data_IF_133221944382
#
_entry.id   IF_133221944382
#
_cell.length_a   1.000
_cell.length_b   1.000
_cell.length_c   1.000
_cell.angle_alpha   90.00
_cell.angle_beta   90.00
_cell.angle_gamma   90.00
#
_symmetry.space_group_name_H-M   'P 1'
#
loop_
_entity.id
_entity.type
_entity.pdbx_description
1 polymer ?
#
# COMPACT_ATOMS: atom_id res chain seq x y z
N UNK A 1 -12.17 47.11 -18.34
CA UNK A 1 -11.72 46.02 -18.99
C UNK A 1 -11.52 45.08 -18.32
N UNK A 2 -13.21 44.08 -18.13
CA UNK A 2 -12.68 43.51 -17.04
C UNK A 2 -12.16 41.86 -17.21
N UNK A 3 -11.03 41.46 -17.06
CA UNK A 3 -10.50 40.54 -17.35
C UNK A 3 -11.33 39.09 -16.81
N UNK A 4 -11.70 37.88 -17.73
CA UNK A 4 -12.52 36.60 -17.86
C UNK A 4 -11.24 35.83 -17.03
N UNK A 5 -11.73 35.93 -15.84
CA UNK A 5 -10.96 34.50 -15.34
C UNK A 5 -11.36 33.55 -16.23
N UNK A 6 -10.60 32.74 -16.45
CA UNK A 6 -10.49 31.66 -17.64
C UNK A 6 -10.87 30.60 -15.96
N UNK A 7 -12.14 30.12 -16.11
CA UNK A 7 -12.31 28.71 -15.12
C UNK A 7 -12.28 27.36 -16.06
N UNK A 8 -10.97 27.42 -15.64
CA UNK A 8 -10.19 26.03 -16.66
C UNK A 8 -11.38 24.80 -15.97
N UNK A 9 -12.46 24.44 -17.20
CA UNK A 9 -12.91 23.43 -17.08
C UNK A 9 -11.91 21.98 -16.49
N UNK A 10 -12.29 21.19 -15.57
CA UNK A 10 -11.81 19.90 -15.02
C UNK A 10 -11.38 19.53 -15.92
N UNK A 11 -9.93 19.08 -16.01
CA UNK A 11 -9.53 18.24 -17.11
C UNK A 11 -9.93 17.07 -16.87
N UNK A 12 -10.51 16.15 -17.85
CA UNK A 12 -10.55 14.71 -18.05
C UNK A 12 -9.41 13.86 -16.70
N UNK A 13 -9.87 13.65 -15.76
CA UNK A 13 -8.71 12.37 -15.48
C UNK A 13 -7.40 11.97 -16.51
N UNK A 14 -6.76 11.68 -16.50
CA UNK A 14 -5.74 10.85 -17.74
C UNK A 14 -6.52 9.26 -17.52
N UNK A 15 -6.67 8.61 -18.42
CA UNK A 15 -7.15 7.29 -18.19
C UNK A 15 -6.76 6.01 -17.74
N UNK A 16 -5.55 6.12 -17.50
CA UNK A 16 -4.85 5.16 -16.46
C UNK A 16 -5.26 5.63 -14.92
N UNK A 17 -5.59 6.96 -14.83
CA UNK A 17 -5.28 7.24 -12.77
C UNK A 17 -6.13 6.68 -12.40
N UNK A 18 -7.16 6.39 -12.58
CA UNK A 18 -8.42 5.44 -12.00
C UNK A 18 -7.58 4.30 -11.69
N UNK A 19 -7.68 3.44 -12.62
CA UNK A 19 -6.99 1.71 -12.50
C UNK A 19 -5.77 1.69 -12.19
N UNK A 20 -5.00 2.82 -12.19
CA UNK A 20 -3.85 2.62 -10.82
C UNK A 20 -4.32 2.68 -9.95
N UNK A 21 -5.06 3.68 -9.27
CA UNK A 21 -5.34 4.28 -7.95
C UNK A 21 -6.12 2.75 -7.46
N UNK A 22 -6.98 2.41 -8.39
CA UNK A 22 -8.05 0.99 -7.55
C UNK A 22 -6.72 0.10 -7.66
N UNK A 23 -6.01 0.06 -8.68
CA UNK A 23 -4.81 -1.31 -8.28
C UNK A 23 -4.30 -0.87 -6.86
N UNK A 24 -3.71 0.59 -6.64
CA UNK A 24 -2.83 0.70 -5.32
C UNK A 24 -3.63 1.00 -4.19
N UNK A 25 -5.40 0.59 -4.21
CA UNK A 25 -5.90 -0.01 -3.27
C UNK A 25 -6.18 -1.44 -3.07
N UNK A 26 -6.67 -2.11 -3.93
CA UNK A 26 -6.70 -3.78 -3.73
C UNK A 26 -5.31 -3.80 -3.45
N UNK A 27 -3.96 -3.80 -3.58
CA UNK A 27 -2.77 -3.77 -3.16
C UNK A 27 -2.43 -4.20 -1.72
N UNK A 28 -3.29 -3.64 -0.93
CA UNK A 28 -3.40 -3.38 0.66
C UNK A 28 -4.35 -4.42 0.77
N UNK A 29 -4.95 -5.39 0.30
CA UNK A 29 -5.91 -6.58 0.83
C UNK A 29 -5.22 -7.52 1.51
N UNK A 30 -4.13 -8.03 0.29
CA UNK A 30 -3.19 -9.13 0.99
C UNK A 30 -2.53 -9.11 2.52
N UNK A 31 -2.11 -7.80 2.88
CA UNK A 31 -1.94 -7.30 4.38
C UNK A 31 -2.68 -7.39 4.98
N UNK A 32 -4.04 -6.72 4.96
CA UNK A 32 -5.00 -6.66 5.65
C UNK A 32 -5.39 -7.88 6.11
N UNK A 33 -5.92 -8.66 4.53
CA UNK A 33 -6.21 -10.34 5.04
C UNK A 33 -5.05 -11.19 6.42
N UNK A 34 -3.88 -10.68 6.44
CA UNK A 34 -3.05 -11.45 7.15
C UNK A 34 -3.07 -11.32 8.79
N UNK A 35 -3.99 -9.62 9.19
CA UNK A 35 -4.53 -9.30 10.46
C UNK A 35 -5.89 -9.59 10.42
N UNK A 36 -6.66 -9.45 9.64
CA UNK A 36 -8.13 -10.36 9.20
C UNK A 36 -8.26 -11.38 9.76
N UNK A 37 -7.94 -12.50 9.48
CA UNK A 37 -7.32 -13.89 9.82
C UNK A 37 -7.19 -14.23 11.04
N UNK A 38 -6.21 -13.35 11.38
CA UNK A 38 -5.44 -13.74 13.19
C UNK A 38 -6.10 -13.18 13.90
N UNK A 39 -7.47 -12.39 13.54
CA UNK A 39 -8.38 -11.99 14.74
C UNK A 39 -9.52 -12.89 14.57
N UNK A 40 -10.09 -13.52 13.27
CA UNK A 40 -10.95 -14.33 13.36
C UNK A 40 -10.88 -15.69 13.91
N UNK A 41 -9.14 -15.87 13.78
CA UNK A 41 -8.94 -17.71 14.04
C UNK A 41 -7.59 -17.64 15.50
N UNK A 42 -7.72 -16.06 15.76
CA UNK A 42 -6.64 -16.55 17.09
C UNK A 42 -5.15 -16.83 16.39
N UNK A 43 -5.10 -17.16 15.23
CA UNK A 43 -3.77 -17.77 14.69
C UNK A 43 -2.58 -17.02 15.00
N UNK A 44 -1.63 -17.16 15.33
CA UNK A 44 -0.15 -16.26 15.65
C UNK A 44 0.05 -15.60 14.38
N UNK A 45 0.83 -14.40 13.77
CA UNK A 45 1.09 -13.34 12.99
C UNK A 45 2.35 -13.27 13.98
N UNK A 46 3.65 -13.30 13.43
CA UNK A 46 4.95 -12.82 13.91
C UNK A 46 5.63 -12.36 12.85
N UNK A 47 6.49 -11.24 12.74
CA UNK A 47 7.26 -10.78 12.35
C UNK A 47 8.87 -10.57 12.60
N UNK A 48 10.15 -10.93 12.38
CA UNK A 48 11.33 -11.00 13.56
C UNK A 48 10.24 -11.27 15.29
N UNK A 49 11.22 -10.57 16.04
CA UNK A 49 10.40 -10.47 17.38
C UNK A 49 9.26 -9.71 17.32
N UNK A 50 8.50 -9.09 16.79
CA UNK A 50 6.71 -8.66 16.60
C UNK A 50 6.16 -9.88 16.32
N UNK A 51 5.40 -9.89 17.93
CA UNK A 51 4.08 -11.34 18.18
C UNK A 51 3.33 -9.80 17.79
N UNK A 52 2.35 -9.78 16.95
CA UNK A 52 0.59 -8.90 17.04
C UNK A 52 0.01 -9.46 18.18
N UNK A 53 -0.36 -8.73 19.08
CA UNK A 53 -1.66 -8.91 19.87
C UNK A 53 -3.11 -8.74 19.36
N UNK A 54 -4.08 -8.98 19.47
CA UNK A 54 -5.21 -8.46 18.94
C UNK A 54 -5.28 -7.24 18.45
N UNK A 55 -5.33 -6.80 19.52
CA UNK A 55 -5.51 -4.86 19.57
C UNK A 55 -4.47 -4.48 18.48
N UNK A 56 -3.25 -4.56 18.32
CA UNK A 56 -2.23 -4.31 17.55
C UNK A 56 -2.68 -4.65 15.82
N UNK A 57 -3.30 -6.16 15.55
CA UNK A 57 -3.81 -6.47 14.01
C UNK A 57 -5.13 -5.56 14.10
N UNK A 58 -6.03 -5.27 14.90
CA UNK A 58 -7.18 -3.79 14.48
C UNK A 58 -6.32 -2.91 14.48
N UNK A 59 -5.69 -2.55 14.62
CA UNK A 59 -4.88 -1.03 15.16
C UNK A 59 -4.50 -1.49 13.59
N UNK A 60 -3.73 -2.48 13.04
CA UNK A 60 -3.32 -2.17 11.61
C UNK A 60 -4.18 -2.48 10.19
N UNK A 61 -5.27 -3.13 11.04
CA UNK A 61 -6.61 -3.46 10.00
C UNK A 61 -6.72 -1.78 9.71
N UNK A 62 -7.00 -1.26 10.56
CA UNK A 62 -7.32 0.32 10.44
C UNK A 62 -6.70 0.99 9.49
N UNK A 63 -5.44 1.18 9.88
CA UNK A 63 -4.42 1.45 8.86
C UNK A 63 -4.24 1.00 7.29
N UNK A 64 -4.24 0.55 6.99
CA UNK A 64 -4.73 -0.94 5.71
C UNK A 64 -5.96 -0.15 4.66
N UNK A 65 -7.18 0.05 5.64
CA UNK A 65 -8.54 0.45 5.19
C UNK A 65 -7.74 1.59 5.45
N UNK A 66 -7.53 2.73 6.03
CA UNK A 66 -7.59 4.19 5.10
C UNK A 66 -6.55 4.14 3.82
N UNK A 67 -5.35 3.60 4.17
CA UNK A 67 -4.55 3.25 2.80
C UNK A 67 -5.23 3.00 1.44
N UNK A 68 -5.85 2.07 1.99
CA UNK A 68 -7.05 1.76 0.77
C UNK A 68 -8.08 2.59 0.21
N UNK A 69 -8.75 3.26 1.51
CA UNK A 69 -9.43 4.89 0.88
C UNK A 69 -8.97 5.38 0.81
N UNK A 70 -7.78 5.95 0.92
CA UNK A 70 -6.84 6.92 0.44
C UNK A 70 -6.23 6.99 -0.89
N UNK A 71 -6.39 5.85 -1.69
CA UNK A 71 -5.79 5.36 -3.14
C UNK A 71 -7.24 5.36 -3.85
N UNK A 72 -8.61 4.91 -2.94
CA UNK A 72 -10.01 5.14 -3.44
C UNK A 72 -10.24 6.62 -3.87
N UNK A 73 -9.67 7.47 -2.93
CA UNK A 73 -10.04 8.83 -2.98
C UNK A 73 -9.49 9.28 -3.80
N UNK A 74 -8.31 8.88 -4.34
CA UNK A 74 -7.23 9.51 -5.56
C UNK A 74 -8.15 9.42 -6.46
N UNK A 75 -8.61 8.57 -6.79
CA UNK A 75 -9.73 8.52 -7.97
C UNK A 75 -10.50 9.48 -8.25
N UNK A 76 -11.14 10.08 -7.57
CA UNK A 76 -12.10 11.33 -7.70
C UNK A 76 -11.69 12.51 -7.38
N UNK A 77 -10.05 12.73 -6.43
CA UNK A 77 -9.48 13.80 -5.96
C UNK A 77 -8.32 13.64 -6.47
N UNK A 78 -7.85 14.63 -7.19
CA UNK A 78 -6.32 15.43 -7.48
C UNK A 78 -5.62 15.83 -6.65
N UNK A 79 -6.05 16.21 -5.88
CA UNK A 79 -5.36 17.04 -4.88
C UNK A 79 -4.29 15.73 -3.73
N UNK A 80 -5.16 14.64 -3.87
CA UNK A 80 -4.60 13.63 -2.77
C UNK A 80 -3.87 12.46 -3.79
N UNK A 81 -3.94 12.54 -5.02
CA UNK A 81 -3.53 11.89 -5.82
C UNK A 81 -1.79 11.60 -5.50
N UNK A 82 -1.22 12.27 -5.39
CA UNK A 82 0.34 12.86 -5.17
C UNK A 82 0.90 12.27 -3.66
N UNK A 83 0.40 12.35 -2.35
CA UNK A 83 0.78 12.08 -1.71
C UNK A 83 0.08 10.25 -0.76
N UNK A 84 -1.16 10.13 -2.02
CA UNK A 84 -1.63 8.90 -2.26
C UNK A 84 -0.66 7.90 -2.55
N UNK A 85 -0.21 7.92 -4.07
CA UNK A 85 0.95 7.21 -4.73
C UNK A 85 2.10 7.16 -3.89
N UNK A 86 2.67 8.32 -2.92
CA UNK A 86 4.10 8.71 -2.34
C UNK A 86 3.96 7.47 -1.37
N UNK A 87 3.22 7.51 -0.69
CA UNK A 87 2.37 6.96 0.72
C UNK A 87 2.64 5.68 0.54
N UNK A 88 1.66 5.10 -0.76
CA UNK A 88 2.03 3.52 -1.21
C UNK A 88 3.01 2.96 -1.36
N UNK A 89 3.82 3.85 -2.57
CA UNK A 89 5.03 3.18 -2.66
C UNK A 89 6.14 3.51 -1.93
N UNK A 90 6.29 3.85 -0.66
CA UNK A 90 6.88 3.92 0.44
C UNK A 90 6.81 2.87 1.30
N UNK A 91 5.15 2.47 1.38
CA UNK A 91 5.19 1.35 2.02
C UNK A 91 5.51 0.10 1.78
N UNK A 92 5.54 0.02 0.71
CA UNK A 92 5.26 -1.03 0.09
C UNK A 92 6.50 -1.43 -0.10
N UNK A 93 7.55 -0.33 -0.60
CA UNK A 93 9.05 -0.87 -0.80
C UNK A 93 9.61 -1.31 0.50
N UNK A 94 9.18 -0.51 1.99
CA UNK A 94 9.79 -0.87 3.25
C UNK A 94 8.82 -2.77 3.27
N UNK A 95 8.02 -2.47 2.77
CA UNK A 95 7.56 -4.07 3.10
C UNK A 95 8.14 -5.15 2.27
N UNK A 96 8.79 -4.95 0.82
CA UNK A 96 9.60 -5.50 -0.19
C UNK A 96 10.76 -5.85 0.48
N UNK A 97 11.40 -4.77 1.35
CA UNK A 97 12.97 -4.28 1.89
C UNK A 97 13.12 -5.46 3.26
N UNK A 98 11.93 -5.49 3.70
CA UNK A 98 11.54 -6.30 5.18
C UNK A 98 11.91 -7.98 4.54
N UNK A 99 11.09 -8.18 3.70
CA UNK A 99 10.96 -9.30 2.54
C UNK A 99 12.42 -9.98 2.11
N UNK A 100 13.20 -8.82 1.43
CA UNK A 100 14.33 -8.77 0.88
C UNK A 100 15.66 -9.25 2.05
N UNK A 101 15.25 -8.45 3.17
CA UNK A 101 16.28 -8.45 4.19
C UNK A 101 16.00 -9.85 5.07
N UNK A 102 15.49 -10.29 4.96
CA UNK A 102 14.90 -11.57 5.31
C UNK A 102 15.57 -12.93 4.45
N UNK A 103 15.64 -12.84 3.11
CA UNK A 103 16.63 -13.38 1.90
C UNK A 103 17.99 -13.33 2.55
N UNK A 104 18.70 -12.42 3.13
CA UNK A 104 20.27 -12.51 4.02
C UNK A 104 20.17 -12.50 5.17
N UNK A 105 19.48 -12.22 5.55
CA UNK A 105 19.54 -12.44 7.46
C UNK A 105 17.86 -13.04 8.29
N UNK A 106 17.95 -14.19 8.17
CA UNK A 106 16.67 -14.95 8.32
C UNK A 106 16.29 -14.45 9.83
N UNK A 107 14.52 -13.96 9.97
CA UNK A 107 13.80 -14.25 10.77
C UNK A 107 13.03 -14.82 10.74
N UNK A 108 12.28 -15.00 12.15
CA UNK A 108 11.00 -15.58 13.00
C UNK A 108 9.80 -15.07 11.81
N UNK A 109 9.55 -15.40 10.59
CA UNK A 109 7.93 -15.05 10.31
C UNK A 109 6.90 -16.04 10.09
N UNK A 110 5.79 -15.96 10.73
CA UNK A 110 4.69 -16.41 10.62
C UNK A 110 3.42 -16.00 10.22
N UNK A 111 2.90 -16.74 9.26
CA UNK A 111 1.37 -16.40 8.94
C UNK A 111 0.17 -17.23 9.18
N UNK A 112 -0.99 -16.81 9.96
CA UNK A 112 -1.34 -17.45 9.91
C UNK A 112 -1.14 -19.08 10.69
N UNK A 113 -0.07 -19.31 12.27
CA UNK A 113 0.19 -19.87 12.44
C UNK A 113 1.16 -20.84 11.38
N UNK A 114 1.68 -20.27 10.63
CA UNK A 114 2.25 -21.31 9.44
C UNK A 114 4.00 -20.49 9.69
N UNK A 115 5.12 -20.78 9.39
CA UNK A 115 6.12 -20.59 8.95
C UNK A 115 6.09 -20.20 7.52
N UNK A 116 6.58 -19.03 6.98
CA UNK A 116 6.31 -18.39 6.18
C UNK A 116 7.59 -18.51 5.22
N UNK A 117 7.24 -18.90 4.14
CA UNK A 117 8.03 -20.02 3.43
C UNK A 117 9.49 -18.71 2.83
N UNK A 118 10.67 -18.64 2.55
CA UNK A 118 11.41 -17.87 2.10
C UNK A 118 11.39 -17.80 0.72
N UNK A 119 10.78 -18.80 -0.38
CA UNK A 119 10.27 -18.60 -1.48
C UNK A 119 9.00 -18.07 -1.35
N UNK A 120 8.33 -17.69 -0.92
CA UNK A 120 7.02 -16.38 -0.48
C UNK A 120 7.52 -15.28 -0.06
N UNK A 121 8.36 -15.29 0.81
CA UNK A 121 9.49 -13.59 0.91
C UNK A 121 9.89 -13.45 -0.17
N UNK A 122 10.77 -14.00 -1.80
CA UNK A 122 11.28 -13.76 -2.67
C UNK A 122 10.04 -13.08 -3.28
N UNK A 123 9.50 -13.99 -3.25
CA UNK A 123 8.02 -13.31 -4.49
C UNK A 123 7.30 -11.97 -4.39
N UNK A 124 7.05 -11.66 -2.11
CA UNK A 124 6.58 -10.58 -2.23
C UNK A 124 7.83 -9.57 -2.21
N UNK A 125 9.14 -9.64 -1.81
CA UNK A 125 9.82 -8.82 -2.41
C UNK A 125 9.79 -8.37 -3.57
N UNK A 126 9.95 -9.75 -4.89
CA UNK A 126 9.92 -9.12 -6.27
C UNK A 126 8.85 -7.97 -6.57
N UNK A 127 7.29 -8.40 -6.01
CA UNK A 127 5.90 -8.05 -6.53
C UNK A 127 6.01 -6.27 -5.77
N UNK A 128 6.29 -6.49 -4.64
CA UNK A 128 6.35 -4.64 -3.27
C UNK A 128 7.35 -4.19 -4.08
N UNK A 129 8.96 -4.43 -4.03
CA UNK A 129 9.36 -3.52 -4.73
C UNK A 129 9.05 -2.73 -5.95
N UNK A 130 8.38 -3.72 -6.95
CA UNK A 130 8.57 -3.35 -8.48
C UNK A 130 6.97 -2.35 -8.04
N UNK A 131 6.29 -2.77 -7.67
CA UNK A 131 4.74 -2.43 -7.62
C UNK A 131 5.12 -1.13 -6.40
N UNK A 132 5.97 -0.22 -5.31
CA UNK A 132 6.54 0.26 -4.90
C UNK A 132 7.51 1.46 -5.70
N UNK A 133 8.20 0.93 -6.54
CA UNK A 133 8.69 1.89 -7.23
C UNK A 133 7.75 2.26 -8.66
N UNK A 134 7.14 1.50 -8.98
CA UNK A 134 5.73 2.09 -9.52
C UNK A 134 4.98 3.10 -9.47
N UNK A 135 4.35 3.50 -7.99
CA UNK A 135 4.00 3.78 -6.87
C UNK A 135 4.69 5.50 -6.81
N UNK A 136 5.89 5.44 -6.78
CA UNK A 136 7.05 6.53 -6.66
C UNK A 136 6.95 7.24 -7.82
N UNK A 137 7.20 5.97 -9.19
CA UNK A 137 7.38 7.11 -10.01
C UNK A 137 6.02 7.83 -10.63
N UNK A 138 4.88 6.79 -10.30
CA UNK A 138 3.63 7.73 -10.48
C UNK A 138 3.50 9.21 -9.25
N UNK A 139 3.86 8.77 -8.12
CA UNK A 139 3.92 10.27 -7.51
C UNK A 139 4.46 11.37 -8.12
N UNK A 140 5.44 11.16 -8.83
CA UNK A 140 6.38 12.29 -9.50
C UNK A 140 5.86 12.77 -10.80
N UNK A 141 4.93 11.97 -11.23
CA UNK A 141 4.46 12.42 -12.83
C UNK A 141 2.95 13.01 -12.56
N UNK A 142 2.47 12.66 -11.45
CA UNK A 142 0.86 13.16 -11.29
C UNK A 142 1.43 14.50 -10.74
N UNK A 143 0.75 15.56 -11.29
CA UNK A 143 0.68 17.16 -10.85
C UNK A 143 -0.27 17.32 -9.13
N UNK A 144 0.32 18.04 -9.23
CA UNK A 144 -0.38 18.98 -7.57
C UNK A 144 -1.07 19.13 -8.29
N UNK A 145 -2.89 19.39 -7.79
CA UNK A 145 -3.77 20.48 -8.42
C UNK A 145 -3.56 21.65 -7.29
N UNK A 146 -2.80 22.33 -7.89
CA UNK A 146 -2.74 23.83 -7.44
C UNK A 146 -4.22 24.71 -7.29
#
# INVERSE_FOLDING_TARGET
>A
MATRARIDAPRRPVRWTAPFFALAACSWIPHASCHYYRLETGSSFRVGSWQFSAAESLVVLLIYALLSSLNLAAIVRAGVRRPSAALTGALHLLIGSLHLYRLFAPFDFEVFGYVWPRGASAREAAVAVCFGLLCLAVARKVRTAS
#
